data_IF_014590719893
#
_entry.id   IF_014590719893
#
_cell.length_a   1.000
_cell.length_b   1.000
_cell.length_c   1.000
_cell.angle_alpha   90.00
_cell.angle_beta   90.00
_cell.angle_gamma   90.00
#
_symmetry.space_group_name_H-M   'P 1'
#
loop_
_entity.id
_entity.type
_entity.pdbx_description
1 polymer ?
#
# COMPACT_ATOMS: atom_id res chain seq x y z
N UNK A 1 -3.72 -8.15 28.15
CA UNK A 1 -3.71 -9.85 26.95
C UNK A 1 -4.18 -8.82 26.34
N UNK A 2 -3.08 -9.08 25.17
CA UNK A 2 -4.51 -7.97 23.83
C UNK A 2 -5.27 -8.77 22.54
N UNK A 3 -6.65 -8.61 22.73
CA UNK A 3 -7.11 -9.64 22.01
C UNK A 3 -6.66 -9.21 20.32
N UNK A 4 -6.05 -10.24 19.86
CA UNK A 4 -6.19 -10.83 18.23
C UNK A 4 -6.99 -10.60 17.50
N UNK A 5 -7.83 -9.66 17.30
CA UNK A 5 -9.09 -9.23 16.17
C UNK A 5 -8.51 -10.02 14.70
N UNK A 6 -9.04 -11.74 14.45
CA UNK A 6 -8.56 -12.50 13.82
C UNK A 6 -8.93 -11.44 12.32
N UNK A 7 -8.28 -10.59 11.81
CA UNK A 7 -8.10 -9.92 10.90
C UNK A 7 -8.31 -11.09 9.63
N UNK A 8 -9.45 -11.55 8.77
CA UNK A 8 -9.33 -12.45 7.67
C UNK A 8 -8.34 -12.39 7.29
N UNK A 9 -7.38 -12.97 6.29
CA UNK A 9 -6.34 -13.05 5.57
C UNK A 9 -7.09 -12.67 3.96
N UNK A 10 -6.35 -11.88 2.87
CA UNK A 10 -6.46 -11.45 2.00
C UNK A 10 -6.47 -12.17 1.22
N UNK A 11 -7.13 -13.36 1.04
CA UNK A 11 -7.17 -14.42 0.16
C UNK A 11 -7.29 -14.18 -1.29
N UNK A 12 -6.67 -13.61 -2.40
CA UNK A 12 -7.41 -13.72 -3.55
C UNK A 12 -8.25 -12.16 -3.98
N UNK A 13 -7.54 -11.31 -3.00
CA UNK A 13 -7.98 -9.75 -2.98
C UNK A 13 -6.79 -9.28 -3.57
N UNK A 14 -6.90 -8.68 -4.62
CA UNK A 14 -5.31 -7.83 -4.90
C UNK A 14 -5.73 -6.44 -4.95
N UNK A 15 -6.79 -5.97 -5.19
CA UNK A 15 -6.51 -4.40 -4.83
C UNK A 15 -6.67 -3.75 -3.21
N UNK A 16 -6.22 -2.50 -3.51
CA UNK A 16 -5.53 -1.58 -2.17
C UNK A 16 -6.95 -1.09 -1.69
N UNK A 17 -7.73 -0.67 -1.92
CA UNK A 17 -9.16 -0.37 -1.69
C UNK A 17 -9.94 -1.31 -0.99
N UNK A 18 -9.77 -2.33 -1.52
CA UNK A 18 -11.07 -3.26 -0.57
C UNK A 18 -10.30 -4.05 0.60
N UNK A 19 -9.12 -3.97 0.16
CA UNK A 19 -8.26 -4.71 1.89
C UNK A 19 -8.50 -3.62 2.81
N UNK A 20 -8.47 -1.99 2.18
CA UNK A 20 -8.58 -1.28 3.65
C UNK A 20 -9.65 -1.04 3.96
N UNK A 21 -11.03 -0.69 3.20
CA UNK A 21 -12.19 -0.69 3.41
C UNK A 21 -13.17 -2.05 3.78
N UNK A 22 -12.42 -3.03 3.64
CA UNK A 22 -13.43 -3.87 4.26
C UNK A 22 -12.37 -4.76 5.73
N UNK A 23 -11.29 -4.28 6.17
CA UNK A 23 -10.68 -4.61 7.07
C UNK A 23 -9.74 -5.63 7.32
N UNK A 24 -9.43 -6.42 5.93
CA UNK A 24 -8.68 -7.22 6.21
C UNK A 24 -6.99 -6.78 6.85
N UNK A 25 -6.28 -8.52 7.05
CA UNK A 25 -5.07 -8.36 7.28
C UNK A 25 -4.12 -7.47 6.04
N UNK A 26 -3.95 -6.51 6.40
CA UNK A 26 -2.50 -6.19 5.51
C UNK A 26 -1.19 -5.38 6.00
N UNK A 27 -0.47 -6.07 5.66
CA UNK A 27 0.86 -5.24 6.28
C UNK A 27 1.16 -4.17 5.50
N UNK A 28 1.72 -3.25 6.40
CA UNK A 28 2.44 -2.01 5.48
C UNK A 28 3.49 -2.32 4.96
N UNK A 29 3.37 -1.94 3.44
CA UNK A 29 4.61 -1.61 2.54
C UNK A 29 4.69 -0.29 1.81
N UNK A 30 3.98 0.66 2.87
CA UNK A 30 3.75 2.01 1.86
C UNK A 30 4.84 2.69 1.73
N UNK A 31 6.20 2.37 2.82
CA UNK A 31 7.20 2.60 2.93
C UNK A 31 7.85 2.64 1.33
N UNK A 32 7.87 1.68 0.70
CA UNK A 32 8.45 1.08 -0.61
C UNK A 32 7.79 2.50 -1.64
N UNK A 33 6.65 3.06 -1.41
CA UNK A 33 6.08 4.15 -2.41
C UNK A 33 7.69 5.43 -2.08
N UNK A 34 7.99 5.82 -1.05
CA UNK A 34 8.92 6.95 -0.72
C UNK A 34 10.05 6.61 -1.47
N UNK A 35 10.72 5.05 -1.36
CA UNK A 35 11.82 4.66 -1.86
C UNK A 35 11.56 4.88 -2.99
N UNK A 36 10.77 4.31 -3.45
CA UNK A 36 10.05 4.39 -5.13
C UNK A 36 10.50 5.92 -5.81
N UNK A 37 10.17 6.86 -4.73
CA UNK A 37 9.57 8.32 -5.16
C UNK A 37 11.35 8.78 -5.01
N UNK A 38 11.80 8.26 -4.14
CA UNK A 38 13.45 8.77 -3.97
C UNK A 38 13.93 8.61 -4.61
N UNK A 39 14.18 7.11 -5.07
CA UNK A 39 15.25 6.64 -6.18
C UNK A 39 14.73 6.71 -7.47
N UNK A 40 15.99 7.71 -8.10
CA UNK A 40 15.88 8.03 -9.10
C UNK A 40 15.88 6.76 -10.96
N UNK A 41 15.25 5.84 -10.71
CA UNK A 41 16.13 4.79 -11.45
C UNK A 41 14.36 4.85 -11.75
N UNK A 42 15.12 4.95 -13.28
CA UNK A 42 14.19 4.36 -14.30
C UNK A 42 13.93 3.15 -14.83
N UNK A 43 14.11 2.35 -14.08
CA UNK A 43 13.39 1.04 -13.82
C UNK A 43 13.29 0.85 -12.53
N UNK A 44 12.46 0.39 -11.48
CA UNK A 44 12.50 -0.23 -10.75
C UNK A 44 11.78 -1.73 -10.49
N UNK A 45 12.55 -2.92 -10.45
CA UNK A 45 12.39 -4.25 -10.46
C UNK A 45 11.94 -4.86 -9.23
N UNK A 46 10.87 -5.40 -9.49
CA UNK A 46 10.22 -5.75 -8.73
C UNK A 46 10.27 -7.31 -8.36
N UNK A 47 11.74 -7.78 -7.88
CA UNK A 47 11.90 -9.41 -7.49
C UNK A 47 10.52 -10.07 -7.53
N UNK A 48 10.56 -11.78 -8.11
CA UNK A 48 9.91 -12.44 -8.42
C UNK A 48 8.87 -13.77 -7.54
N UNK A 49 9.18 -13.44 -5.94
CA UNK A 49 8.23 -14.29 -5.25
C UNK A 49 7.01 -14.28 -5.26
N UNK A 50 6.47 -15.74 -5.23
CA UNK A 50 4.87 -15.73 -5.94
C UNK A 50 4.33 -15.75 -4.60
N UNK A 51 2.92 -14.21 -5.02
CA UNK A 51 1.82 -13.98 -3.74
C UNK A 51 2.42 -13.29 -2.80
N UNK A 52 3.58 -12.36 -3.09
CA UNK A 52 4.30 -11.16 -2.48
C UNK A 52 3.44 -10.12 -2.40
N UNK A 53 2.54 -10.49 -3.48
CA UNK A 53 1.17 -9.19 -3.19
C UNK A 53 1.73 -7.91 -4.50
N UNK A 54 2.56 -8.11 -5.81
CA UNK A 54 2.94 -7.48 -6.79
C UNK A 54 1.53 -6.56 -7.12
N UNK A 55 0.23 -7.70 -7.67
CA UNK A 55 -0.32 -6.91 -8.00
C UNK A 55 -1.24 -5.69 -7.35
N UNK A 56 -1.41 -6.25 -5.75
CA UNK A 56 -1.75 -5.40 -4.37
C UNK A 56 -0.63 -3.68 -4.42
N UNK A 57 0.91 -4.17 -4.91
CA UNK A 57 1.28 -2.88 -4.77
C UNK A 57 1.24 -2.16 -5.82
N UNK A 58 0.86 -2.59 -6.85
CA UNK A 58 0.40 -1.71 -7.99
C UNK A 58 -0.76 -1.00 -8.06
N UNK A 59 -1.78 -1.48 -7.11
CA UNK A 59 -3.34 -1.44 -7.16
C UNK A 59 -2.88 0.17 -5.49
N UNK A 60 -2.08 -0.13 -4.65
CA UNK A 60 -1.35 0.93 -4.06
C UNK A 60 -0.90 1.84 -4.71
N UNK A 61 -0.04 1.74 -5.78
CA UNK A 61 0.57 2.84 -6.38
C UNK A 61 -0.19 3.41 -6.90
N UNK A 62 -1.22 3.00 -8.00
CA UNK A 62 -2.27 3.64 -8.48
C UNK A 62 -2.96 4.70 -7.65
N UNK A 63 -3.58 4.37 -6.54
CA UNK A 63 -4.58 4.85 -5.74
C UNK A 63 -3.58 6.14 -4.94
N UNK A 64 -2.06 5.67 -4.91
CA UNK A 64 -1.08 7.02 -4.20
C UNK A 64 -1.34 7.78 -5.37
N UNK A 65 -0.85 7.02 -6.71
CA UNK A 65 -0.72 8.51 -7.74
C UNK A 65 -1.64 9.10 -8.63
N UNK A 66 -2.78 8.72 -8.27
CA UNK A 66 -4.05 8.88 -9.48
C UNK A 66 -4.85 10.22 -8.83
N UNK A 67 -4.83 10.78 -9.82
CA UNK A 67 -5.72 11.96 -9.29
C UNK A 67 -7.60 12.10 -9.04
N UNK A 68 -7.65 12.46 -7.57
CA UNK A 68 -9.08 11.69 -7.41
C UNK A 68 -9.64 10.66 -6.46
N UNK A 69 -8.15 10.19 -6.29
CA UNK A 69 -8.35 8.52 -5.45
C UNK A 69 -8.69 9.29 -3.60
N UNK A 70 -9.44 8.62 -2.97
CA UNK A 70 -9.56 8.87 -1.23
C UNK A 70 -8.66 8.25 -0.88
N UNK A 71 -7.41 9.89 -0.41
CA UNK A 71 -6.70 10.04 0.54
C UNK A 71 -6.49 9.13 1.64
N UNK A 72 -7.89 9.16 2.05
CA UNK A 72 -8.18 8.50 4.15
C UNK A 72 -7.71 7.10 3.83
N UNK A 73 -7.61 6.20 2.25
CA UNK A 73 -7.20 5.15 2.69
C UNK A 73 -5.77 4.58 2.88
N UNK A 74 -4.65 5.94 3.04
CA UNK A 74 -3.99 6.17 3.66
C UNK A 74 -3.45 6.54 4.89
N UNK A 75 -4.80 6.75 6.04
CA UNK A 75 -4.98 6.94 7.15
C UNK A 75 -4.11 6.12 7.85
N UNK A 76 -3.43 6.04 8.79
CA UNK A 76 -2.01 5.40 9.85
C UNK A 76 -1.17 4.44 8.96
N UNK A 77 -1.07 4.87 8.00
CA UNK A 77 -0.17 4.03 7.48
C UNK A 77 1.03 4.98 7.80
N UNK A 78 2.28 4.12 7.54
CA UNK A 78 3.69 5.07 7.01
C UNK A 78 3.80 6.24 6.31
N UNK A 79 3.27 6.06 5.37
CA UNK A 79 3.63 6.99 4.56
C UNK A 79 2.89 8.69 4.31
N UNK A 80 1.82 8.66 5.41
CA UNK A 80 1.20 9.61 6.27
C UNK A 80 2.17 10.34 7.07
N UNK A 81 3.63 10.10 7.08
CA UNK A 81 4.30 10.51 7.93
C UNK A 81 5.23 11.45 7.12
N UNK A 82 5.36 11.11 5.92
CA UNK A 82 5.88 11.71 5.15
C UNK A 82 5.22 12.67 4.52
N UNK A 83 4.85 13.70 4.93
CA UNK A 83 4.36 14.88 4.50
C UNK A 83 4.64 15.52 3.03
N UNK A 84 5.79 15.77 2.64
CA UNK A 84 6.24 16.32 1.69
C UNK A 84 6.21 15.01 0.49
N UNK A 85 5.60 13.86 0.48
CA UNK A 85 5.07 13.25 -0.55
C UNK A 85 3.61 12.97 -0.39
N UNK A 86 2.70 13.05 0.48
CA UNK A 86 1.33 13.53 0.69
C UNK A 86 0.59 14.64 0.16
N UNK A 87 1.63 15.33 -0.18
CA UNK A 87 0.94 16.65 -0.44
C UNK A 87 1.33 17.64 -1.78
N UNK A 88 2.00 16.26 -2.60
CA UNK A 88 2.53 16.49 -4.71
C UNK A 88 0.86 16.24 -4.75
#
# INVERSE_FOLDING_TARGET
MREWKKLKPPIGIENFEDIRREGFYYVDKTVMIRDLLQNWGKVNLFTRPRRFGKSLNMSMLQTFLEIGCDRTLFDGLEITREKELCET
#
